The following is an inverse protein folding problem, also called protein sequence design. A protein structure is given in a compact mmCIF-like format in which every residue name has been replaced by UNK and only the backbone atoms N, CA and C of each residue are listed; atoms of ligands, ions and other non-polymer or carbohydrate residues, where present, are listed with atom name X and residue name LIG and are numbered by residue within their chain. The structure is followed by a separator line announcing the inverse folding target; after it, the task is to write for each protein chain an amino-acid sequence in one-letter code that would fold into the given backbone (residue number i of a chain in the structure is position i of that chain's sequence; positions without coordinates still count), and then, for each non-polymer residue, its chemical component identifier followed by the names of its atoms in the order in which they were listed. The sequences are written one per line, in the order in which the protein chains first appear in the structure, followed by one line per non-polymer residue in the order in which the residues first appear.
data_IF_767214352514
#
_entry.id   IF_767214352514
#
_cell.length_a   1.000
_cell.length_b   1.000
_cell.length_c   1.000
_cell.angle_alpha   90.00
_cell.angle_beta   90.00
_cell.angle_gamma   90.00
#
_symmetry.space_group_name_H-M   'P 1'
#
loop_
_entity.id
_entity.type
_entity.pdbx_description
1 polymer ?
#
# COMPACT_ATOMS: atom_id res chain seq x y z
N UNK A 1 12.01 -18.31 -21.10
CA UNK A 1 11.61 -17.21 -22.01
C UNK A 1 11.65 -17.65 -23.19
N UNK A 2 12.53 -18.40 -24.08
CA UNK A 2 12.75 -18.87 -25.42
C UNK A 2 11.10 -19.61 -26.09
N UNK A 3 11.14 -20.36 -25.00
CA UNK A 3 9.26 -21.30 -24.78
C UNK A 3 7.97 -20.39 -25.32
N UNK A 4 7.83 -19.53 -24.56
CA UNK A 4 7.01 -18.43 -24.36
C UNK A 4 7.14 -17.70 -26.10
N UNK A 5 8.05 -17.08 -26.45
CA UNK A 5 8.10 -16.45 -27.73
C UNK A 5 7.84 -17.76 -28.89
N UNK A 6 8.45 -18.81 -28.70
CA UNK A 6 7.81 -20.06 -30.08
C UNK A 6 7.06 -19.84 -30.37
N UNK A 7 5.90 -20.46 -29.00
CA UNK A 7 3.75 -20.59 -28.67
C UNK A 7 3.70 -19.21 -29.53
N UNK A 8 4.31 -17.89 -29.13
CA UNK A 8 3.50 -17.06 -29.49
C UNK A 8 3.93 -16.74 -30.86
N UNK A 9 4.81 -17.30 -31.19
CA UNK A 9 4.79 -16.99 -32.51
C UNK A 9 4.18 -18.22 -33.56
N UNK A 10 4.08 -19.55 -32.86
CA UNK A 10 3.00 -20.29 -33.51
C UNK A 10 1.38 -20.37 -33.48
N UNK A 11 1.13 -19.36 -32.40
CA UNK A 11 0.16 -19.64 -32.22
C UNK A 11 -0.52 -17.82 -33.36
N UNK A 12 0.38 -17.03 -34.06
CA UNK A 12 0.33 -16.10 -35.07
C UNK A 12 -0.06 -14.80 -34.49
N UNK A 13 0.62 -14.99 -33.49
CA UNK A 13 0.76 -13.29 -32.07
C UNK A 13 -0.79 -13.26 -31.45
N UNK A 14 -0.85 -14.23 -31.29
CA UNK A 14 -2.41 -14.28 -30.57
C UNK A 14 -2.06 -14.07 -28.79
N UNK A 15 -2.42 -12.86 -28.51
CA UNK A 15 -2.15 -12.36 -26.94
C UNK A 15 -3.04 -13.63 -26.52
N UNK A 16 -4.29 -13.45 -26.43
CA UNK A 16 -4.94 -14.40 -25.52
C UNK A 16 -4.45 -16.19 -25.17
N UNK A 17 -3.75 -16.76 -25.99
CA UNK A 17 -2.90 -17.65 -26.07
C UNK A 17 -2.03 -17.56 -25.16
N UNK A 18 -0.67 -16.13 -25.58
CA UNK A 18 0.04 -15.89 -24.46
C UNK A 18 -0.23 -15.32 -23.50
N UNK A 19 -1.17 -15.12 -23.18
CA UNK A 19 -1.60 -14.93 -21.24
C UNK A 19 -1.90 -16.25 -21.12
N UNK A 20 -2.85 -17.24 -21.42
CA UNK A 20 -3.12 -18.41 -20.94
C UNK A 20 -2.05 -19.08 -20.79
N UNK A 21 -1.08 -19.09 -21.62
CA UNK A 21 0.11 -19.66 -21.19
C UNK A 21 1.07 -19.24 -20.04
N UNK A 22 1.38 -17.89 -19.95
CA UNK A 22 1.56 -17.55 -18.72
C UNK A 22 0.66 -17.47 -17.78
N UNK A 23 -0.14 -17.81 -17.56
CA UNK A 23 -1.23 -17.80 -16.34
C UNK A 23 -1.52 -19.03 -15.80
N UNK A 24 -1.33 -20.09 -16.61
CA UNK A 24 -1.51 -21.73 -16.43
C UNK A 24 -0.02 -22.23 -15.79
N UNK A 25 1.03 -21.77 -16.68
CA UNK A 25 2.44 -21.97 -16.19
C UNK A 25 2.79 -22.02 -14.46
N UNK A 26 3.59 -23.07 -14.24
CA UNK A 26 4.32 -23.45 -12.85
C UNK A 26 4.80 -22.36 -12.51
N UNK A 27 5.73 -22.08 -13.47
CA UNK A 27 6.62 -20.60 -13.07
C UNK A 27 6.20 -19.45 -13.15
N UNK A 28 4.52 -19.04 -13.00
CA UNK A 28 4.18 -18.09 -13.07
C UNK A 28 3.98 -18.01 -11.22
N UNK A 29 3.86 -18.73 -10.50
CA UNK A 29 3.40 -19.04 -8.92
C UNK A 29 4.46 -19.79 -8.53
N UNK A 30 5.99 -19.59 -8.92
CA UNK A 30 6.95 -20.18 -7.84
C UNK A 30 7.00 -18.81 -6.59
N UNK A 31 7.16 -19.25 -5.69
CA UNK A 31 7.60 -18.41 -4.54
C UNK A 31 8.39 -17.06 -4.42
N UNK A 32 9.41 -17.25 -5.16
CA UNK A 32 10.27 -15.82 -5.96
C UNK A 32 9.65 -15.21 -6.86
N UNK A 33 8.18 -15.32 -7.30
CA UNK A 33 7.73 -14.21 -8.06
C UNK A 33 6.60 -14.21 -7.14
N UNK A 34 5.91 -14.35 -5.92
CA UNK A 34 5.38 -13.54 -5.18
C UNK A 34 5.73 -13.16 -4.21
N UNK A 35 5.16 -11.09 -4.25
CA UNK A 35 5.71 -10.34 -3.52
C UNK A 35 6.97 -9.90 -4.08
N UNK A 36 6.83 -10.22 -4.99
CA UNK A 36 8.26 -9.32 -5.49
C UNK A 36 7.83 -7.82 -6.47
N UNK A 37 6.91 -7.75 -6.52
CA UNK A 37 6.63 -6.18 -6.91
C UNK A 37 6.39 -5.23 -5.22
N UNK A 38 6.93 -4.12 -5.42
CA UNK A 38 6.62 -2.75 -4.55
C UNK A 38 5.53 -2.76 -4.90
N UNK A 39 4.38 -2.24 -4.17
CA UNK A 39 3.10 -1.82 -3.80
C UNK A 39 3.35 -0.36 -4.50
N UNK A 40 2.73 -0.06 -5.39
CA UNK A 40 2.45 1.74 -6.13
C UNK A 40 1.58 2.10 -4.97
N UNK A 41 1.68 3.63 -4.91
CA UNK A 41 0.84 4.64 -3.60
C UNK A 41 -0.38 3.97 -3.67
N UNK A 42 -0.90 4.26 -4.64
CA UNK A 42 -2.49 3.86 -4.74
C UNK A 42 -2.56 2.35 -4.71
N UNK A 43 -2.00 1.82 -4.76
CA UNK A 43 -1.71 -0.12 -4.30
C UNK A 43 -2.11 -0.39 -2.89
N UNK A 44 -0.89 1.14 -2.45
CA UNK A 44 -1.07 0.59 -0.41
C UNK A 44 -2.59 1.46 0.38
N UNK A 45 -2.35 2.44 -0.49
CA UNK A 45 -3.85 3.27 -0.05
C UNK A 45 -5.04 2.40 0.12
N UNK A 46 -5.11 1.91 -1.40
CA UNK A 46 -6.55 1.09 -2.11
C UNK A 46 -6.81 -0.30 -0.93
N UNK A 47 -5.16 -1.11 -0.51
CA UNK A 47 -4.73 -2.12 -0.45
C UNK A 47 -5.31 -2.09 1.31
N UNK A 48 -5.09 -0.37 1.87
CA UNK A 48 -4.90 -0.63 3.11
C UNK A 48 -6.87 -0.23 3.86
N UNK A 49 -7.12 0.03 2.59
CA UNK A 49 -8.85 0.67 2.67
C UNK A 49 -10.03 -0.77 2.55
N UNK A 50 -8.90 -1.41 1.90
CA UNK A 50 -9.96 -3.19 1.46
C UNK A 50 -10.12 -3.81 2.89
N UNK A 51 -8.17 -3.86 3.44
CA UNK A 51 -8.82 -4.36 4.42
C UNK A 51 -8.74 -4.32 5.74
N UNK A 52 -8.99 -2.50 6.01
CA UNK A 52 -9.90 -2.25 7.53
C UNK A 52 -10.73 -1.26 6.76
N UNK A 53 -12.12 -1.96 6.55
CA UNK A 53 -13.28 -1.14 6.69
C UNK A 53 -12.98 0.18 7.44
N UNK A 54 -13.51 1.86 6.46
CA UNK A 54 -13.53 2.91 6.93
C UNK A 54 -13.70 3.60 6.74
N UNK A 55 -14.42 4.73 7.00
CA UNK A 55 -14.97 5.78 6.70
C UNK A 55 -14.24 7.43 6.74
N UNK A 56 -13.85 7.96 5.25
CA UNK A 56 -13.13 8.71 5.32
C UNK A 56 -13.55 9.73 6.09
N UNK A 57 -13.60 11.20 6.91
CA UNK A 57 -14.37 12.12 7.00
C UNK A 57 -14.10 13.29 6.39
N UNK A 58 -13.34 12.97 5.16
CA UNK A 58 -12.24 14.32 4.85
C UNK A 58 -12.23 13.61 2.64
N UNK A 59 -12.30 14.06 2.12
CA UNK A 59 -12.37 13.36 0.75
C UNK A 59 -10.77 13.93 0.40
N UNK A 60 -10.41 15.02 0.84
CA UNK A 60 -9.14 16.11 0.88
C UNK A 60 -7.91 14.83 1.16
N UNK A 61 -8.19 14.24 2.12
CA UNK A 61 -6.85 13.51 2.56
C UNK A 61 -6.60 12.43 1.92
N UNK A 62 -7.15 11.64 0.68
CA UNK A 62 -6.99 10.56 0.25
C UNK A 62 -6.03 11.45 -1.36
N UNK A 63 -6.27 12.78 -1.50
CA UNK A 63 -5.80 13.63 -2.83
C UNK A 63 -4.16 13.99 -1.90
N UNK A 64 -4.05 14.59 -0.78
CA UNK A 64 -3.14 14.67 -0.18
C UNK A 64 -1.74 13.42 0.09
N UNK A 65 -2.97 12.36 0.69
CA UNK A 65 -1.84 11.10 1.00
C UNK A 65 -1.56 10.70 -0.43
N UNK A 66 -2.08 10.65 -1.49
CA UNK A 66 -1.35 10.32 -3.26
C UNK A 66 -0.43 11.22 -3.06
N UNK A 67 -0.48 12.56 -3.19
CA UNK A 67 0.58 13.67 -3.35
C UNK A 67 2.05 13.52 -2.69
N UNK A 68 1.95 12.88 -1.10
CA UNK A 68 2.51 12.83 -0.37
C UNK A 68 3.73 11.44 -0.29
N UNK A 69 2.85 10.47 -1.24
CA UNK A 69 3.48 9.27 -1.36
C UNK A 69 3.74 9.12 -2.96
N UNK A 70 3.52 10.71 -3.84
CA UNK A 70 4.44 10.82 -5.44
C UNK A 70 3.07 9.98 -6.52
N UNK A 71 1.73 9.63 -6.09
CA UNK A 71 1.46 9.29 -7.03
C UNK A 71 -0.23 9.96 -6.99
N UNK A 72 -0.30 10.93 -7.82
CA UNK A 72 -1.76 11.57 -7.91
C UNK A 72 -2.55 10.71 -9.12
N UNK A 73 -3.81 9.98 -8.65
CA UNK A 73 -4.01 8.98 -9.66
C UNK A 73 -5.03 10.25 -10.67
N UNK A 74 -4.09 9.34 -11.79
CA UNK A 74 -5.15 9.96 -13.59
C UNK A 74 -4.14 11.55 -13.92
N UNK A 75 -3.31 11.66 -12.81
CA UNK A 75 -1.99 12.64 -13.06
C UNK A 75 -0.84 12.33 -13.39
N UNK A 76 -0.55 11.59 -14.33
CA UNK A 76 1.05 10.96 -14.18
C UNK A 76 2.30 12.41 -14.71
N UNK A 77 3.25 12.06 -14.27
CA UNK A 77 4.16 13.36 -14.07
C UNK A 77 4.47 13.52 -15.55
N UNK A 78 4.24 12.50 -17.09
CA UNK A 78 4.58 12.54 -17.77
C UNK A 78 3.37 11.63 -18.96
N UNK A 79 3.93 11.55 -20.40
CA UNK A 79 3.72 11.01 -21.23
C UNK A 79 3.63 9.19 -20.81
N UNK A 80 4.76 8.87 -20.48
CA UNK A 80 5.25 7.41 -19.94
C UNK A 80 4.62 7.09 -19.20
N UNK A 81 4.14 7.86 -17.81
CA UNK A 81 3.19 7.27 -16.44
C UNK A 81 4.22 7.98 -15.64
N UNK A 82 3.85 6.92 -14.37
CA UNK A 82 4.83 7.08 -13.27
C UNK A 82 5.95 6.21 -13.67
N UNK A 83 7.10 6.36 -12.75
CA UNK A 83 7.96 5.46 -12.84
C UNK A 83 7.54 4.35 -11.91
N UNK A 84 8.08 3.11 -12.19
CA UNK A 84 7.53 1.86 -11.20
C UNK A 84 8.53 1.12 -9.95
N UNK A 85 8.66 0.21 -9.37
CA UNK A 85 9.21 -0.41 -8.76
C UNK A 85 9.74 0.70 -7.49
N UNK A 86 11.38 0.42 -7.37
CA UNK A 86 11.80 1.15 -6.53
C UNK A 86 11.69 2.39 -6.34
N UNK A 87 11.79 3.06 -7.42
CA UNK A 87 11.29 4.64 -7.41
C UNK A 87 9.95 4.98 -6.71
N UNK A 88 9.33 3.98 -6.24
CA UNK A 88 8.11 4.72 -4.99
C UNK A 88 9.04 4.86 -3.73
N UNK A 89 10.01 4.12 -3.71
CA UNK A 89 10.86 3.90 -2.06
C UNK A 89 11.68 5.04 -2.01
N UNK A 90 11.70 6.15 -1.53
CA UNK A 90 12.85 6.87 -0.93
C UNK A 90 12.65 7.14 0.68
N UNK A 91 13.79 7.89 1.52
CA UNK A 91 13.66 7.72 2.67
C UNK A 91 12.59 7.81 3.24
N UNK A 92 11.82 9.12 2.62
CA UNK A 92 11.30 9.71 3.27
C UNK A 92 9.52 9.52 3.02
N UNK A 93 9.55 8.62 1.64
CA UNK A 93 8.02 7.68 1.59
C UNK A 93 7.99 6.24 2.00
N UNK A 94 9.20 5.68 2.50
CA UNK A 94 8.99 4.70 3.33
C UNK A 94 8.80 4.89 4.64
N UNK A 95 9.02 6.01 4.98
CA UNK A 95 8.45 6.20 6.97
C UNK A 95 7.43 6.51 6.74
N UNK A 96 7.13 7.45 5.73
CA UNK A 96 5.30 7.60 5.22
C UNK A 96 4.76 6.50 5.29
N UNK A 97 4.77 5.46 4.07
CA UNK A 97 4.29 3.95 4.45
C UNK A 97 4.29 3.70 5.55
N UNK A 98 5.54 3.05 5.78
CA UNK A 98 5.25 2.17 7.08
C UNK A 98 4.64 2.59 7.98
N UNK A 99 4.26 3.96 8.64
CA UNK A 99 3.70 4.77 9.35
C UNK A 99 2.00 4.91 9.32
N UNK A 100 2.07 4.69 7.74
CA UNK A 100 0.49 5.42 7.14
C UNK A 100 -0.48 4.26 8.06
N UNK A 101 -0.46 2.92 8.36
CA UNK A 101 -1.72 2.32 9.19
C UNK A 101 -1.87 3.20 10.09
N UNK A 102 -0.79 3.11 11.19
CA UNK A 102 -1.00 3.74 12.61
C UNK A 102 -1.37 5.07 12.20
N UNK A 103 -0.87 6.49 11.38
CA UNK A 103 -1.57 7.64 11.13
C UNK A 103 -3.64 7.32 11.12
N UNK A 104 -3.56 6.42 10.14
CA UNK A 104 -4.47 6.27 10.02
C UNK A 104 -5.48 6.20 11.28
N UNK A 105 -5.09 5.39 11.81
CA UNK A 105 -6.06 4.54 13.32
C UNK A 105 -5.84 5.59 14.14
N UNK A 106 -4.71 6.29 14.42
CA UNK A 106 -4.89 7.37 15.71
C UNK A 106 -4.88 8.92 15.51
N UNK A 107 -5.90 8.74 14.13
CA UNK A 107 -6.23 10.12 13.59
C UNK A 107 -5.24 11.14 13.44
N UNK A 108 -3.78 10.68 13.47
CA UNK A 108 -2.69 11.97 13.97
C UNK A 108 -2.50 12.84 12.97
N UNK A 109 -2.08 14.18 13.14
CA UNK A 109 -1.65 15.08 12.02
C UNK A 109 -0.34 14.72 11.33
N UNK A 110 -0.74 14.37 9.86
CA UNK A 110 0.40 14.51 9.23
C UNK A 110 1.36 15.58 8.94
N UNK A 111 2.88 15.50 10.22
CA UNK A 111 3.62 16.82 9.35
C UNK A 111 4.22 16.03 8.11
N UNK A 112 4.22 15.61 6.92
CA UNK A 112 4.61 15.12 5.91
C UNK A 112 5.11 16.83 4.90
N UNK A 113 5.59 16.91 4.46
CA UNK A 113 6.36 17.80 2.83
C UNK A 113 5.80 16.98 2.41
N UNK A 114 4.79 17.09 1.31
CA UNK A 114 4.48 17.10 -0.01
C UNK A 114 5.63 16.90 -0.65
N UNK A 115 5.90 15.88 -2.15
CA UNK A 115 6.88 16.40 -2.80
C UNK A 115 6.77 17.15 -3.87
N UNK A 116 7.76 18.10 -3.54
CA UNK A 116 8.03 19.04 -5.02
C UNK A 116 7.82 18.16 -6.21
N UNK A 117 7.14 18.60 -7.07
CA UNK A 117 7.32 17.67 -8.39
C UNK A 117 7.83 18.69 -9.17
N UNK A 118 8.79 18.82 -9.26
CA UNK A 118 10.57 19.69 -9.75
C UNK A 118 10.59 18.94 -11.76
N UNK A 119 9.77 17.61 -11.42
CA UNK A 119 9.53 17.10 -13.39
C UNK A 119 8.61 17.11 -13.62
N UNK A 120 7.54 17.64 -12.85
CA UNK A 120 6.17 17.88 -13.52
C UNK A 120 5.95 19.51 -14.15
N UNK A 121 6.88 20.23 -13.75
CA UNK A 121 6.60 21.56 -14.26
C UNK A 121 7.15 22.01 -15.60
N UNK A 122 7.87 20.53 -16.49
CA UNK A 122 8.24 20.72 -18.03
C UNK A 122 7.47 21.17 -18.91
N UNK A 123 7.02 22.46 -18.86
CA UNK A 123 5.73 22.79 -19.79
C UNK A 123 4.41 23.26 -19.69
N UNK A 124 4.32 23.69 -18.37
CA UNK A 124 3.18 24.44 -17.48
C UNK A 124 3.37 25.37 -17.07
N UNK A 125 2.90 26.65 -17.31
CA UNK A 125 3.18 27.90 -17.19
C UNK A 125 2.36 27.65 -15.34
N UNK A 126 3.48 28.33 -14.19
CA UNK A 126 3.76 28.59 -13.25
C UNK A 126 2.13 29.59 -13.06
N UNK A 127 1.25 29.92 -12.26
CA UNK A 127 0.52 30.36 -12.14
C UNK A 127 1.11 31.59 -11.83
N UNK A 128 1.12 32.72 -12.65
CA UNK A 128 1.31 33.77 -12.43
C UNK A 128 0.46 34.82 -11.32
N UNK A 129 1.24 35.17 -9.82
CA UNK A 129 0.90 36.33 -9.31
C UNK A 129 -0.79 36.20 -8.86
N UNK A 130 -0.97 35.54 -7.97
CA UNK A 130 -2.20 35.81 -6.67
C UNK A 130 -2.84 34.43 -6.58
N UNK A 131 -2.63 33.40 -6.88
CA UNK A 131 -3.14 32.27 -6.26
C UNK A 131 -2.41 31.80 -5.19
N UNK A 132 -2.53 32.54 -3.84
CA UNK A 132 -1.88 31.75 -3.08
C UNK A 132 -1.59 30.37 -2.96
N UNK A 133 -0.69 29.80 -2.75
CA UNK A 133 -0.61 28.04 -2.88
C UNK A 133 -1.91 27.63 -1.87
N UNK A 134 -2.50 26.69 -2.48
CA UNK A 134 -3.11 26.56 -1.69
C UNK A 134 -3.22 25.75 -0.50
N UNK A 135 -2.99 26.75 0.59
CA UNK A 135 -3.07 27.32 2.30
C UNK A 135 -2.46 25.97 2.55
N UNK A 136 -1.06 26.10 2.73
CA UNK A 136 -0.51 25.34 3.69
C UNK A 136 -1.10 25.53 5.15
N UNK A 137 -2.29 25.74 5.44
CA UNK A 137 -2.63 26.13 6.87
C UNK A 137 -3.86 25.75 7.19
N UNK A 138 -4.09 24.35 6.88
CA UNK A 138 -4.37 23.41 7.37
C UNK A 138 -3.99 22.06 7.37
N UNK A 139 -2.65 22.12 8.21
CA UNK A 139 -2.29 20.15 8.43
C UNK A 139 -3.35 18.59 8.23
N UNK A 140 -2.76 18.68 6.93
CA UNK A 140 -3.57 17.43 6.36
C UNK A 140 -3.94 16.29 7.41
N UNK A 141 -5.17 16.50 8.23
CA UNK A 141 -5.45 15.72 9.30
C UNK A 141 -5.94 14.86 8.55
N UNK A 142 -5.63 13.38 8.41
CA UNK A 142 -6.73 12.07 8.11
C UNK A 142 -7.19 11.62 9.07
N UNK A 143 -8.57 12.03 8.84
CA UNK A 143 -9.46 11.48 9.92
C UNK A 143 -10.84 10.34 9.34
N UNK A 144 -10.13 9.28 9.85
CA UNK A 144 -10.23 8.05 9.23
C UNK A 144 -11.36 7.12 10.83
N UNK A 145 -12.56 6.70 10.55
CA UNK A 145 -13.39 5.85 11.62
C UNK A 145 -13.01 4.27 10.68
N UNK A 146 -12.17 3.74 11.69
CA UNK A 146 -12.18 2.33 11.32
C UNK A 146 -13.64 1.01 11.73
N UNK A 147 -13.91 0.44 11.16
CA UNK A 147 -15.05 -0.29 11.30
C UNK A 147 -14.10 -1.93 12.35
N UNK A 148 -13.25 -1.32 13.12
CA UNK A 148 -12.80 -2.66 13.94
C UNK A 148 -13.22 -3.91 14.16
N UNK A 149 -15.22 -3.96 14.39
CA UNK A 149 -15.63 -4.78 14.50
C UNK A 149 -16.00 -5.86 13.31
N UNK A 150 -16.25 -5.15 12.41
CA UNK A 150 -16.35 -6.31 11.11
C UNK A 150 -15.05 -6.58 10.77
N UNK A 151 -13.46 -5.90 11.03
CA UNK A 151 -12.53 -6.61 10.84
C UNK A 151 -12.24 -8.11 11.76
N UNK A 152 -12.50 -7.37 12.91
CA UNK A 152 -12.15 -8.61 14.24
C UNK A 152 -13.07 -9.95 13.97
N UNK A 153 -13.87 -9.90 12.91
CA UNK A 153 -15.33 -11.30 12.57
C UNK A 153 -14.35 -11.85 12.08
N UNK A 154 -13.59 -11.70 11.43
CA UNK A 154 -13.08 -12.81 11.04
C UNK A 154 -11.57 -13.47 11.68
N UNK A 155 -11.34 -13.50 12.78
CA UNK A 155 -10.41 -13.74 13.45
C UNK A 155 -11.57 -14.55 15.28
N UNK A 156 -12.58 -14.56 15.04
CA UNK A 156 -13.55 -14.76 16.50
C UNK A 156 -12.99 -16.39 16.50
N UNK A 157 -12.88 -17.28 16.23
CA UNK A 157 -12.75 -18.59 16.05
C UNK A 157 -11.34 -19.23 16.68
N UNK A 158 -10.71 -17.97 16.16
CA UNK A 158 -9.20 -18.57 16.00
C UNK A 158 -8.44 -18.17 17.64
N UNK A 159 -7.80 -19.28 17.87
CA UNK A 159 -7.69 -19.32 19.27
C UNK A 159 -5.96 -18.05 19.61
N UNK A 160 -5.99 -17.41 19.92
CA UNK A 160 -4.93 -16.44 20.73
C UNK A 160 -3.34 -16.60 20.22
N UNK A 161 -3.47 -18.36 20.29
CA UNK A 161 -1.63 -18.44 20.02
C UNK A 161 -1.34 -18.48 18.73
N UNK A 162 -2.73 -18.64 17.58
CA UNK A 162 -2.88 -18.59 16.04
C UNK A 162 -2.91 -17.04 16.00
N UNK A 163 -3.36 -16.29 16.14
CA UNK A 163 -3.49 -14.93 16.48
C UNK A 163 -2.62 -14.28 14.79
N UNK A 164 -1.42 -14.13 15.26
CA UNK A 164 -0.48 -13.62 14.62
C UNK A 164 -0.28 -14.12 13.14
N UNK A 165 -0.24 -15.58 13.13
CA UNK A 165 0.11 -16.34 11.84
C UNK A 165 -1.08 -16.07 10.95
N UNK A 166 -2.69 -16.05 11.65
CA UNK A 166 -4.16 -15.99 10.69
C UNK A 166 -3.72 -14.28 10.52
N UNK A 167 -4.02 -13.22 10.96
CA UNK A 167 -3.33 -11.75 11.05
C UNK A 167 -2.41 -11.57 9.63
N UNK A 168 -0.98 -12.50 9.65
CA UNK A 168 -0.19 -12.21 8.70
C UNK A 168 -0.60 -12.68 7.15
N UNK A 169 -1.28 -14.27 7.77
CA UNK A 169 -2.16 -14.93 6.06
C UNK A 169 -2.47 -14.16 5.52
N UNK A 170 -3.36 -13.23 6.23
CA UNK A 170 -4.57 -12.16 5.61
C UNK A 170 -4.23 -11.20 4.77
N UNK A 171 -3.24 -10.64 5.77
CA UNK A 171 -2.26 -9.52 5.29
C UNK A 171 -1.08 -9.04 4.07
N UNK A 172 -0.19 -10.92 4.26
CA UNK A 172 1.07 -10.41 3.75
C UNK A 172 0.81 -11.39 2.89
N UNK A 173 1.42 -11.18 1.61
CA UNK A 173 2.09 -12.28 0.76
C UNK A 173 2.67 -12.98 0.52
N UNK A 174 4.02 -12.58 1.28
CA UNK A 174 4.96 -13.28 1.45
C UNK A 174 5.37 -13.70 3.03
N UNK A 175 6.03 -14.63 3.81
CA UNK A 175 6.57 -15.21 4.95
C UNK A 175 7.10 -13.01 5.74
N UNK A 176 6.99 -13.28 6.50
CA UNK A 176 7.51 -12.13 7.08
C UNK A 176 8.48 -12.38 7.88
N UNK A 177 9.73 -11.78 7.64
CA UNK A 177 10.54 -11.44 8.26
C UNK A 177 11.24 -11.28 9.70
N UNK A 178 10.01 -10.23 9.91
CA UNK A 178 9.80 -10.28 11.63
C UNK A 178 9.00 -11.24 12.20
N UNK A 179 9.81 -11.92 13.18
CA UNK A 179 9.58 -12.76 13.99
C UNK A 179 7.90 -12.74 14.55
N UNK A 180 7.24 -13.57 15.09
CA UNK A 180 5.54 -13.75 15.58
C UNK A 180 6.10 -13.14 17.06
N UNK A 181 6.83 -13.58 18.05
CA UNK A 181 7.25 -13.41 19.13
C UNK A 181 7.74 -11.58 19.42
N UNK A 182 8.13 -10.92 18.29
CA UNK A 182 8.72 -9.93 18.32
C UNK A 182 6.94 -8.94 18.29
N UNK A 183 6.62 -9.15 17.00
CA UNK A 183 5.09 -8.73 17.18
C UNK A 183 4.38 -8.75 18.56
N UNK A 184 4.12 -10.01 18.88
CA UNK A 184 3.36 -10.15 20.08
C UNK A 184 3.95 -9.27 21.35
N UNK A 185 5.45 -9.17 21.12
CA UNK A 185 6.02 -8.52 22.24
C UNK A 185 5.38 -6.49 22.16
N UNK A 186 5.13 -6.10 21.13
CA UNK A 186 5.05 -4.87 20.78
C UNK A 186 2.82 -4.71 20.70
N UNK A 187 2.71 -5.97 20.82
CA UNK A 187 0.88 -5.98 20.59
C UNK A 187 0.42 -5.60 21.54
N UNK A 188 -0.57 -5.22 21.88
CA UNK A 188 -0.98 -4.93 23.51
C UNK A 188 -2.00 -6.47 23.72
N UNK A 189 -1.64 -6.44 24.98
CA UNK A 189 -1.96 -7.90 25.58
C UNK A 189 -3.37 -7.79 26.34
N UNK A 190 -3.79 -6.01 26.59
CA UNK A 190 -4.76 -6.15 27.31
C UNK A 190 -6.23 -6.85 27.41
N UNK A 191 -6.64 -6.86 26.01
CA UNK A 191 -7.83 -7.90 25.50
C UNK A 191 -7.50 -8.31 24.00
N UNK A 192 -8.12 -9.59 23.62
CA UNK A 192 -8.23 -10.20 22.11
C UNK A 192 -8.61 -9.31 20.95
N UNK A 193 -8.79 -7.79 21.45
CA UNK A 193 -9.93 -6.64 20.50
C UNK A 193 -7.97 -5.80 20.28
N UNK A 194 -7.66 -5.43 21.75
CA UNK A 194 -6.55 -4.37 21.49
C UNK A 194 -5.02 -5.42 20.82
N UNK A 195 -5.57 -6.24 21.34
CA UNK A 195 -3.95 -7.33 20.78
C UNK A 195 -4.32 -7.34 19.13
N UNK A 196 -5.31 -8.07 18.42
CA UNK A 196 -6.00 -8.02 16.80
C UNK A 196 -5.50 -6.43 16.50
N UNK A 197 -5.89 -5.11 17.09
CA UNK A 197 -5.88 -4.40 16.79
C UNK A 197 -4.18 -3.49 16.30
N UNK A 198 -3.97 -3.92 17.42
CA UNK A 198 -2.22 -3.49 17.81
C UNK A 198 -1.57 -4.54 16.49
N UNK A 199 -1.50 -5.65 16.79
CA UNK A 199 -0.93 -6.73 15.63
C UNK A 199 -1.36 -6.50 14.27
N UNK A 200 -2.36 -5.85 13.66
CA UNK A 200 -2.89 -5.81 12.70
C UNK A 200 -1.58 -4.37 12.46
N UNK A 201 -1.84 -3.59 12.90
CA UNK A 201 -1.30 -2.14 12.76
C UNK A 201 0.11 -2.19 12.61
N UNK A 202 0.81 -2.98 13.11
CA UNK A 202 2.04 -3.58 13.59
C UNK A 202 2.72 -4.54 11.88
N UNK A 203 1.95 -5.22 11.66
CA UNK A 203 2.26 -6.69 10.26
C UNK A 203 1.95 -5.23 9.12
N UNK A 204 1.06 -4.37 8.97
CA UNK A 204 1.08 -3.25 8.51
C UNK A 204 1.96 -2.43 8.00
N UNK A 205 2.96 -2.25 8.74
CA UNK A 205 3.91 -1.42 9.17
C UNK A 205 5.27 -2.23 8.81
N UNK A 206 5.01 -3.53 7.86
CA UNK A 206 6.58 -3.74 7.94
C UNK A 206 6.73 -4.01 6.21
N UNK A 207 8.01 -3.99 6.58
CA UNK A 207 8.38 -4.11 4.58
C UNK A 207 7.55 -4.78 3.27
N UNK A 208 7.30 -6.19 4.34
CA UNK A 208 6.74 -7.02 3.26
C UNK A 208 5.23 -6.84 3.15
N UNK A 209 4.52 -5.86 3.95
CA UNK A 209 3.10 -5.34 3.76
C UNK A 209 3.36 -4.47 2.40
N UNK A 210 4.37 -4.04 2.42
CA UNK A 210 5.03 -2.82 0.68
C UNK A 210 5.03 -3.72 -0.20
N UNK A 211 4.99 -5.18 -0.07
CA UNK A 211 5.08 -5.70 -1.31
C UNK A 211 3.61 -6.56 -1.69
N UNK A 212 3.54 -6.86 -3.22
CA UNK A 212 2.32 -7.54 -3.79
C UNK A 212 2.59 -8.22 -4.72
#
# INVERSE_FOLDING_TARGET
MNWLADRFYQSIYDIGKLMEDIFTSDWFYEEKNIGSKIKSPIELIAGIQRMLPMQLENEEAFTFLQKALGQILFYPPNVAGWPGGKTWIDSSSLMLRMRLPQFINDADELNVKTKDDDDQMMGRKTPEDGEKPMGYGKRGMIRATIDWKEYMGHFDKIQKDQLIGSIASNLLQTKSSVSGELIKQYSDAGSKESFIKSATLQLMSTPEYQLC
#
